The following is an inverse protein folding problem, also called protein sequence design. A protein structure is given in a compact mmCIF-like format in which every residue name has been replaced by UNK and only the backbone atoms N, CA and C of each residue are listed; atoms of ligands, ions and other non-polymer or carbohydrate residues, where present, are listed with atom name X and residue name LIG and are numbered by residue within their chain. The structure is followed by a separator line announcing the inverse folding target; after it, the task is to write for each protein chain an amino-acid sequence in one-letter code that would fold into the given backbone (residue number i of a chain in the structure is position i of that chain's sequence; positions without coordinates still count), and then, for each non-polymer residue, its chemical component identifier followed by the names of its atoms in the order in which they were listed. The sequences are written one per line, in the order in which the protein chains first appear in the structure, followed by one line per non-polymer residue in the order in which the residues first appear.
data_IF_443663526370
#
_entry.id   IF_443663526370
#
_cell.length_a   1.000
_cell.length_b   1.000
_cell.length_c   1.000
_cell.angle_alpha   90.00
_cell.angle_beta   90.00
_cell.angle_gamma   90.00
#
_symmetry.space_group_name_H-M   'P 1'
#
loop_
_entity.id
_entity.type
_entity.pdbx_description
1 polymer ?
#
# COMPACT_ATOMS: atom_id res chain seq x y z
N UNK A 1 -8.68 -1.91 -0.06
CA UNK A 1 -8.86 -0.32 -0.19
C UNK A 1 -7.39 0.03 0.20
N UNK A 2 -7.50 1.29 -0.18
CA UNK A 2 -6.30 2.23 -0.18
C UNK A 2 -7.09 3.54 -0.25
N UNK A 3 -6.71 4.38 1.39
CA UNK A 3 -6.88 6.06 1.84
C UNK A 3 -5.39 6.61 2.09
N UNK A 4 -5.90 7.68 1.52
CA UNK A 4 -4.58 8.91 1.82
C UNK A 4 -5.60 10.09 2.95
N UNK A 5 -4.77 10.89 3.17
CA UNK A 5 -5.58 11.93 4.35
C UNK A 5 -6.21 11.00 5.24
N UNK A 6 -5.67 10.06 6.11
CA UNK A 6 -6.87 9.21 6.56
C UNK A 6 -7.21 9.85 8.35
N UNK A 7 -6.51 11.09 8.38
CA UNK A 7 -6.39 12.28 9.20
C UNK A 7 -6.60 11.20 10.97
N UNK A 8 -6.19 10.20 11.39
CA UNK A 8 -6.54 9.80 12.28
C UNK A 8 -5.42 9.86 13.26
N UNK A 9 -5.55 9.60 14.61
CA UNK A 9 -4.19 9.80 15.18
C UNK A 9 -4.07 8.19 15.82
N UNK A 10 -2.99 7.81 16.99
CA UNK A 10 -2.89 6.42 17.08
C UNK A 10 -3.98 6.30 18.08
N UNK A 11 -4.69 6.93 18.61
CA UNK A 11 -5.80 6.56 19.77
C UNK A 11 -6.96 6.15 18.67
N UNK A 12 -7.10 6.83 17.66
CA UNK A 12 -8.19 6.36 17.02
C UNK A 12 -8.88 4.97 16.49
N UNK A 13 -9.58 4.60 16.37
CA UNK A 13 -10.38 3.23 15.68
C UNK A 13 -10.56 3.64 14.47
N UNK A 14 -9.91 2.68 13.15
CA UNK A 14 -10.31 1.90 12.03
C UNK A 14 -10.44 0.72 11.80
N UNK A 15 -12.04 0.23 12.50
CA UNK A 15 -11.75 -1.50 11.89
C UNK A 15 -13.00 -1.67 11.22
N UNK A 16 -12.58 -1.87 10.29
CA UNK A 16 -13.84 -2.78 9.11
C UNK A 16 -13.37 -4.30 9.32
N UNK A 17 -14.68 -5.04 9.62
CA UNK A 17 -15.19 -6.50 9.74
C UNK A 17 -14.68 -7.35 8.19
N UNK A 18 -13.99 -8.35 8.55
CA UNK A 18 -12.97 -9.44 7.93
C UNK A 18 -11.78 -8.36 6.97
N UNK A 19 -11.54 -6.77 7.24
CA UNK A 19 -10.17 -6.39 7.03
C UNK A 19 -9.04 -6.56 8.08
N UNK A 20 -7.70 -6.58 8.02
CA UNK A 20 -6.76 -6.38 8.46
C UNK A 20 -6.57 -4.41 8.13
N UNK A 21 -6.31 -3.77 8.94
CA UNK A 21 -5.91 -2.80 9.07
C UNK A 21 -4.81 -2.19 9.04
N UNK A 22 -3.80 -1.62 8.08
CA UNK A 22 -2.28 -1.25 8.18
C UNK A 22 -2.27 0.40 7.66
N UNK A 23 -1.79 0.68 8.92
CA UNK A 23 -1.98 2.38 8.66
C UNK A 23 -0.24 3.47 9.56
N UNK A 24 -0.31 4.21 8.66
CA UNK A 24 0.78 5.59 9.02
C UNK A 24 0.39 6.35 10.22
N UNK A 25 -0.25 6.08 10.64
CA UNK A 25 -0.42 7.84 11.68
C UNK A 25 0.14 8.78 11.35
N UNK A 26 0.00 9.87 11.31
CA UNK A 26 1.02 11.66 11.51
C UNK A 26 1.02 11.78 12.66
N UNK A 27 2.19 11.62 13.28
CA UNK A 27 1.89 11.81 14.86
C UNK A 27 2.65 13.33 15.16
N UNK A 28 3.13 14.43 14.00
CA UNK A 28 3.12 15.37 13.89
C UNK A 28 2.39 16.09 13.17
N UNK A 29 1.65 17.99 13.73
CA UNK A 29 0.88 18.27 13.12
C UNK A 29 -0.40 17.71 12.37
N UNK A 30 -1.66 18.60 12.45
CA UNK A 30 -2.88 17.96 11.53
C UNK A 30 -2.09 17.56 10.06
N UNK A 31 -3.57 16.97 9.39
CA UNK A 31 -3.05 16.30 8.40
C UNK A 31 -2.46 15.17 7.85
N UNK A 32 -2.44 14.41 6.71
CA UNK A 32 -1.97 13.25 6.51
C UNK A 32 -2.37 12.00 6.95
N UNK A 33 -1.69 11.17 7.11
CA UNK A 33 -1.76 9.00 7.35
C UNK A 33 -1.92 8.81 6.09
N UNK A 34 -1.66 7.52 6.21
CA UNK A 34 -2.09 6.71 5.14
C UNK A 34 -2.75 5.23 5.57
N UNK A 35 -3.34 4.64 4.98
CA UNK A 35 -4.33 3.29 5.79
C UNK A 35 -4.36 2.23 3.99
N UNK A 36 -4.03 1.07 4.48
CA UNK A 36 -4.52 -0.07 4.06
C UNK A 36 -5.61 -1.04 4.23
N UNK A 37 -6.30 -1.29 3.98
CA UNK A 37 -7.29 -2.40 4.25
C UNK A 37 -7.40 -3.66 3.17
N UNK A 38 -6.90 -4.80 3.85
CA UNK A 38 -6.70 -6.01 3.32
C UNK A 38 -7.28 -6.96 3.94
N UNK A 39 -8.32 -7.40 2.68
CA UNK A 39 -8.74 -8.80 3.01
C UNK A 39 -7.84 -9.46 4.69
N UNK A 40 -8.69 -10.33 5.30
CA UNK A 40 -7.94 -11.22 6.45
C UNK A 40 -7.62 -12.90 5.75
N UNK A 41 -8.12 -13.21 4.58
CA UNK A 41 -8.25 -14.38 4.44
C UNK A 41 -6.77 -14.05 2.99
N UNK A 42 -6.52 -12.81 2.58
CA UNK A 42 -4.88 -13.22 2.01
C UNK A 42 -4.17 -13.01 3.16
N UNK A 43 -2.68 -13.59 2.87
CA UNK A 43 -1.23 -13.52 3.35
C UNK A 43 -0.76 -12.53 2.69
N UNK A 44 -0.65 -11.62 3.70
CA UNK A 44 0.18 -10.62 3.99
C UNK A 44 0.72 -9.65 5.38
N UNK A 45 1.69 -9.04 5.15
CA UNK A 45 2.61 -8.70 5.96
C UNK A 45 3.23 -7.24 5.67
N UNK A 46 3.16 -6.33 6.98
CA UNK A 46 3.90 -5.13 6.41
C UNK A 46 5.38 -5.04 6.33
N UNK A 47 5.41 -4.18 5.50
CA UNK A 47 7.24 -4.01 4.51
C UNK A 47 7.53 -2.44 4.96
N UNK A 48 8.21 -2.14 6.53
CA UNK A 48 7.90 -0.56 6.39
C UNK A 48 8.92 -0.30 5.52
N UNK A 49 8.59 1.32 4.85
CA UNK A 49 9.75 1.98 4.32
C UNK A 49 10.49 2.97 4.73
N UNK A 50 11.28 3.24 5.07
CA UNK A 50 11.88 4.58 6.12
C UNK A 50 11.96 5.74 4.73
N UNK A 51 11.15 6.92 5.15
CA UNK A 51 11.06 8.12 4.17
C UNK A 51 10.64 9.04 5.34
N UNK A 52 11.46 10.34 4.69
CA UNK A 52 11.54 11.22 5.31
C UNK A 52 11.31 12.35 4.60
N UNK A 53 10.22 12.55 3.49
CA UNK A 53 9.54 13.15 2.45
C UNK A 53 7.89 12.86 1.86
N UNK A 54 7.99 11.34 2.50
CA UNK A 54 6.57 11.43 2.20
C UNK A 54 6.07 10.17 3.66
N UNK A 55 5.08 9.89 3.70
CA UNK A 55 4.24 8.98 4.33
C UNK A 55 3.98 7.85 3.44
N UNK A 56 4.21 6.77 4.25
CA UNK A 56 3.73 5.49 3.68
C UNK A 56 2.96 4.30 4.78
N UNK A 57 2.80 3.95 4.17
CA UNK A 57 1.89 2.08 4.34
C UNK A 57 2.10 0.90 3.22
N UNK A 58 3.40 0.48 3.79
CA UNK A 58 3.33 -0.88 2.55
C UNK A 58 3.10 -2.10 3.36
N UNK A 59 3.05 -2.86 2.48
CA UNK A 59 2.58 -4.30 2.53
C UNK A 59 3.63 -5.01 2.04
N UNK A 60 3.62 -6.32 2.27
CA UNK A 60 3.80 -7.35 0.83
C UNK A 60 2.85 -8.39 1.00
N UNK A 61 2.51 -8.85 -0.07
CA UNK A 61 1.31 -9.81 -0.39
C UNK A 61 2.08 -10.94 -0.42
N UNK A 62 1.84 -12.55 0.26
CA UNK A 62 2.43 -13.32 0.11
C UNK A 62 1.63 -14.00 -0.89
N UNK A 63 2.45 -15.23 -1.67
CA UNK A 63 1.67 -15.70 -2.81
C UNK A 63 2.14 -17.27 -2.73
N UNK A 64 1.63 -18.11 -3.26
CA UNK A 64 2.22 -19.96 -3.00
C UNK A 64 2.89 -19.71 -4.31
N UNK A 65 4.41 -20.24 -3.88
CA UNK A 65 4.79 -20.81 -5.14
C UNK A 65 5.39 -19.37 -6.06
N UNK A 66 4.95 -18.19 -5.89
CA UNK A 66 5.47 -16.72 -6.65
C UNK A 66 6.00 -15.95 -6.16
N UNK A 67 6.83 -14.96 -6.71
CA UNK A 67 7.51 -13.87 -5.93
C UNK A 67 6.01 -12.59 -5.04
N UNK A 68 6.61 -12.76 -4.21
CA UNK A 68 5.69 -11.47 -3.28
C UNK A 68 5.29 -10.15 -4.01
N UNK A 69 4.42 -9.76 -3.66
CA UNK A 69 3.63 -8.63 -4.41
C UNK A 69 3.77 -7.36 -3.54
N UNK A 70 4.37 -6.67 -3.74
CA UNK A 70 4.50 -5.20 -2.59
C UNK A 70 3.37 -4.29 -2.65
N UNK A 71 2.64 -3.74 -1.90
CA UNK A 71 1.88 -2.70 -2.35
C UNK A 71 1.67 -2.00 -1.50
N UNK A 72 2.27 -0.14 -1.83
CA UNK A 72 2.47 1.02 -1.21
C UNK A 72 1.30 1.85 -1.53
N UNK A 73 0.76 3.08 0.06
CA UNK A 73 0.43 3.78 -0.54
C UNK A 73 0.99 4.99 -0.06
N UNK A 74 0.98 5.78 -0.77
CA UNK A 74 2.07 7.15 0.18
C UNK A 74 1.30 8.62 -0.17
N UNK A 75 1.21 9.83 0.57
CA UNK A 75 0.84 10.72 0.90
C UNK A 75 2.17 11.54 1.02
N UNK A 76 2.52 12.85 -0.03
CA UNK A 76 3.00 13.71 -0.07
C UNK A 76 2.01 15.15 0.48
N UNK A 77 3.11 15.78 1.15
CA UNK A 77 2.28 17.35 1.54
C UNK A 77 2.58 18.06 0.46
N UNK A 78 1.21 18.72 0.36
CA UNK A 78 1.22 19.79 -0.57
C UNK A 78 2.27 20.36 -0.58
N UNK A 79 3.37 21.36 0.49
CA UNK A 79 3.82 22.29 0.74
C UNK A 79 4.99 21.75 1.05
N UNK A 80 5.96 20.45 0.62
CA UNK A 80 7.06 20.24 0.87
C UNK A 80 8.12 20.66 0.00
N UNK A 81 8.46 20.84 -0.74
CA UNK A 81 9.68 21.12 -1.70
C UNK A 81 10.46 19.88 -2.11
N UNK A 82 9.82 18.76 -1.89
CA UNK A 82 10.27 17.34 -2.09
C UNK A 82 11.09 17.05 -4.02
N UNK A 83 11.90 16.40 -3.82
CA UNK A 83 12.40 15.76 -5.41
C UNK A 83 11.97 14.83 -5.45
N UNK A 84 11.87 14.96 -7.23
CA UNK A 84 11.32 13.98 -7.80
C UNK A 84 11.36 12.49 -7.04
N UNK A 85 9.88 12.19 -6.71
CA UNK A 85 10.05 10.23 -6.36
C UNK A 85 10.22 10.05 -7.54
N UNK A 86 11.68 9.04 -7.69
CA UNK A 86 12.31 8.20 -8.40
C UNK A 86 11.09 6.77 -8.54
N UNK A 87 9.86 6.72 -9.57
CA UNK A 87 8.58 5.70 -9.23
C UNK A 87 9.00 5.09 -10.04
N UNK A 88 9.92 4.11 -10.04
CA UNK A 88 10.64 2.96 -10.51
C UNK A 88 10.02 1.79 -9.31
N UNK A 89 9.40 2.32 -8.24
CA UNK A 89 8.75 1.43 -7.28
C UNK A 89 7.44 1.42 -7.39
N UNK A 90 6.85 1.82 -8.65
CA UNK A 90 5.30 2.89 -8.22
C UNK A 90 4.60 1.31 -9.27
N UNK A 91 5.32 0.06 -9.75
CA UNK A 91 4.09 -0.51 -10.41
C UNK A 91 4.48 -2.09 -10.29
N UNK A 92 3.54 -2.22 -9.35
CA UNK A 92 2.88 -4.07 -8.94
C UNK A 92 3.38 -4.09 -10.60
N UNK A 93 3.79 -5.58 -11.27
CA UNK A 93 3.17 -5.74 -12.93
C UNK A 93 1.78 -5.72 -12.52
N UNK A 94 0.56 -4.92 -12.83
CA UNK A 94 -0.11 -5.13 -13.33
C UNK A 94 -0.56 -5.32 -14.86
N UNK A 95 0.74 -4.96 -15.42
CA UNK A 95 1.32 -5.64 -16.47
C UNK A 95 1.61 -6.93 -16.63
N UNK A 96 2.08 -7.44 -15.41
CA UNK A 96 2.02 -9.00 -15.88
C UNK A 96 1.46 -9.92 -15.25
N UNK A 97 0.56 -9.43 -14.28
CA UNK A 97 -0.78 -10.20 -13.91
C UNK A 97 -1.86 -10.04 -14.97
N UNK A 98 -1.81 -9.16 -15.90
CA UNK A 98 -2.63 -9.14 -17.21
C UNK A 98 -2.37 -10.00 -18.38
N UNK A 99 -1.25 -10.18 -18.54
CA UNK A 99 -0.27 -11.31 -19.37
C UNK A 99 -0.43 -12.97 -19.00
N UNK A 100 -0.20 -12.68 -17.47
CA UNK A 100 -0.98 -13.96 -16.72
C UNK A 100 -2.26 -14.39 -16.94
N UNK A 101 -3.36 -13.86 -17.39
CA UNK A 101 -4.53 -13.86 -17.66
C UNK A 101 -4.76 -14.36 -19.37
N UNK A 102 -4.01 -13.49 -20.13
CA UNK A 102 -4.47 -13.78 -21.69
C UNK A 102 -3.74 -15.05 -22.27
N UNK A 103 -2.26 -15.75 -21.33
CA UNK A 103 -1.55 -16.10 -21.69
C UNK A 103 -2.03 -18.15 -21.71
N UNK A 104 -3.28 -17.43 -20.70
CA UNK A 104 -4.10 -19.26 -20.54
C UNK A 104 -5.42 -19.52 -21.62
N UNK A 105 -5.41 -19.58 -22.13
CA UNK A 105 -6.67 -20.38 -23.03
C UNK A 105 -5.64 -20.78 -24.35
N UNK A 106 -5.56 -22.33 -24.18
CA UNK A 106 -4.90 -23.33 -25.44
C UNK A 106 -6.62 -23.54 -25.98
N UNK A 107 -6.44 -22.65 -27.30
CA UNK A 107 -7.51 -23.15 -28.15
C UNK A 107 -7.60 -24.70 -28.14
N UNK A 108 -8.10 -25.46 -27.73
CA UNK A 108 -8.54 -27.17 -28.39
C UNK A 108 -9.96 -27.03 -28.45
#
# INVERSE_FOLDING_TARGET
MAIQEAHLNPGDKLKIPNYTTHRTDRLTHRGGGTALLIRNSIDHHTTPIASSTFENTTISINLPSRPQITVSIIYRPPHETSPPLNLTIFSIQAANLLQCRLQKCPMI
#
